data_IF_614764149078
#
_entry.id   IF_614764149078
#
_cell.length_a   1.000
_cell.length_b   1.000
_cell.length_c   1.000
_cell.angle_alpha   90.00
_cell.angle_beta   90.00
_cell.angle_gamma   90.00
#
_symmetry.space_group_name_H-M   'P 1'
#
loop_
_entity.id
_entity.type
_entity.pdbx_description
1 polymer ?
#
# COMPACT_ATOMS: atom_id res chain seq x y z
N UNK A 1 -8.80 1.87 0.43
CA UNK A 1 -7.86 2.10 1.53
C UNK A 1 -6.82 2.53 1.79
N UNK A 2 -6.26 3.42 2.13
CA UNK A 2 -4.82 4.03 1.73
C UNK A 2 -4.00 3.20 1.73
N UNK A 3 -3.02 3.52 0.55
CA UNK A 3 -1.94 2.85 -0.55
C UNK A 3 -1.10 3.72 -0.09
N UNK A 4 -0.14 4.71 0.46
CA UNK A 4 0.34 5.60 0.15
C UNK A 4 1.53 4.94 0.19
N UNK A 5 2.62 4.53 1.45
CA UNK A 5 3.42 4.01 2.07
C UNK A 5 3.57 2.75 1.67
N UNK A 6 4.43 1.45 1.05
CA UNK A 6 4.25 -0.01 1.85
C UNK A 6 5.19 0.29 2.73
N UNK A 7 6.63 1.37 3.25
CA UNK A 7 6.67 1.68 4.63
C UNK A 7 6.94 2.67 5.50
N UNK A 8 7.26 2.65 6.59
CA UNK A 8 7.40 4.21 7.50
C UNK A 8 8.27 4.85 6.56
N UNK A 9 9.58 4.39 6.66
CA UNK A 9 10.85 5.08 6.19
C UNK A 9 11.15 5.37 4.67
N UNK A 10 9.71 5.11 3.89
CA UNK A 10 10.03 4.77 2.03
C UNK A 10 10.79 6.01 1.73
N UNK A 11 10.00 7.55 2.30
CA UNK A 11 11.11 8.87 1.55
C UNK A 11 12.34 8.92 1.45
N UNK A 12 12.66 8.23 2.63
CA UNK A 12 14.35 8.26 3.34
C UNK A 12 14.75 7.26 2.04
N UNK A 13 14.30 5.56 2.40
CA UNK A 13 14.63 4.97 1.50
C UNK A 13 15.01 5.36 0.21
N UNK A 14 14.25 5.80 -0.69
CA UNK A 14 14.49 6.76 -1.75
C UNK A 14 14.89 8.31 -1.95
N UNK A 15 15.09 8.43 -0.74
CA UNK A 15 15.81 9.33 -0.89
C UNK A 15 14.93 10.84 -1.91
N UNK A 16 14.05 11.38 -1.77
CA UNK A 16 13.02 11.89 -2.13
C UNK A 16 12.11 12.81 -1.13
N UNK A 17 12.82 12.28 -0.03
CA UNK A 17 11.98 13.52 1.43
C UNK A 17 13.11 12.79 2.76
N UNK A 18 12.56 13.50 3.81
CA UNK A 18 13.05 13.15 5.02
C UNK A 18 11.64 12.50 6.23
N UNK A 19 10.51 12.63 5.41
CA UNK A 19 9.10 12.36 6.60
C UNK A 19 8.89 11.14 6.37
N UNK A 20 8.80 10.14 7.54
CA UNK A 20 7.72 9.30 7.60
C UNK A 20 6.72 9.06 7.70
N UNK A 21 6.13 7.83 7.44
CA UNK A 21 4.77 7.89 6.85
C UNK A 21 3.69 8.31 7.90
N UNK A 22 4.14 7.51 9.51
CA UNK A 22 3.76 8.12 10.57
C UNK A 22 3.49 10.02 10.56
N UNK A 23 4.41 10.46 10.13
CA UNK A 23 4.56 12.54 10.10
C UNK A 23 4.10 12.75 9.68
N UNK A 24 3.54 11.77 8.10
CA UNK A 24 2.73 12.33 6.99
C UNK A 24 0.52 11.83 7.30
N UNK A 25 0.97 11.39 8.53
CA UNK A 25 -0.39 10.58 8.81
C UNK A 25 -1.10 9.34 8.00
N UNK A 26 0.32 8.93 7.32
CA UNK A 26 -0.08 7.37 6.87
C UNK A 26 0.18 6.17 7.18
N UNK A 27 -0.74 5.54 7.63
CA UNK A 27 -0.05 3.99 8.06
C UNK A 27 0.77 3.21 6.51
N UNK A 28 1.55 2.74 6.97
CA UNK A 28 2.66 1.61 5.98
C UNK A 28 1.89 0.53 5.74
N UNK A 29 2.23 -0.01 4.87
CA UNK A 29 1.40 -1.04 4.50
C UNK A 29 1.88 -2.36 4.66
N UNK A 30 3.08 -2.59 5.10
CA UNK A 30 4.16 -3.38 5.78
C UNK A 30 4.77 -2.86 7.04
N UNK A 31 4.97 -4.04 7.98
CA UNK A 31 6.06 -4.07 8.73
C UNK A 31 4.74 -4.49 10.08
N UNK A 32 5.02 -4.30 11.38
CA UNK A 32 4.32 -4.81 12.26
C UNK A 32 3.01 -3.91 12.63
N UNK A 33 1.53 -4.15 12.64
CA UNK A 33 0.90 -3.46 12.80
C UNK A 33 0.44 -2.56 11.80
N UNK A 34 1.22 -3.12 10.38
CA UNK A 34 0.88 -2.21 9.11
C UNK A 34 -0.63 -2.68 8.60
N UNK A 35 -0.90 -1.74 7.34
CA UNK A 35 -2.05 -2.12 7.00
C UNK A 35 -2.58 -3.73 6.07
N UNK A 36 -1.54 -3.96 5.82
CA UNK A 36 -1.33 -5.80 5.11
C UNK A 36 -2.14 -6.89 7.04
N UNK A 37 -1.35 -6.23 8.03
CA UNK A 37 -2.20 -7.24 9.48
C UNK A 37 -3.53 -6.63 9.39
N UNK A 38 -3.86 -5.53 9.32
CA UNK A 38 -5.11 -4.96 9.64
C UNK A 38 -6.35 -5.51 8.38
N UNK A 39 -5.38 -5.34 7.42
CA UNK A 39 -6.33 -6.25 6.13
C UNK A 39 -6.94 -7.46 6.38
N UNK A 40 -5.79 -8.18 6.56
CA UNK A 40 -6.24 -9.36 7.02
C UNK A 40 -7.38 -9.96 7.57
N UNK A 41 -7.37 -9.04 9.07
CA UNK A 41 -8.77 -9.51 9.71
C UNK A 41 -10.11 -8.59 9.33
N UNK A 42 -10.06 -8.37 8.44
CA UNK A 42 -11.21 -7.72 8.01
C UNK A 42 -11.93 -8.22 7.15
N UNK A 43 -13.47 -8.76 7.34
CA UNK A 43 -13.98 -10.02 6.44
C UNK A 43 -15.22 -9.10 5.32
N UNK A 44 -13.70 -8.58 4.32
CA UNK A 44 -14.61 -7.96 3.40
C UNK A 44 -14.14 -8.72 1.59
N UNK A 45 -14.99 -8.66 0.95
CA UNK A 45 -15.35 -9.42 -0.14
C UNK A 45 -14.09 -8.64 -1.13
N UNK A 46 -13.79 -7.91 -1.05
CA UNK A 46 -12.96 -7.03 -2.00
C UNK A 46 -12.20 -5.83 -1.26
N UNK A 47 -10.71 -6.05 -1.02
CA UNK A 47 -10.28 -4.96 -0.51
C UNK A 47 -9.50 -4.18 -1.54
N UNK A 48 -9.20 -2.88 -1.82
CA UNK A 48 -8.21 -2.33 -3.02
C UNK A 48 -7.79 -1.37 -2.24
N UNK A 49 -6.31 -0.78 -2.14
CA UNK A 49 -5.27 0.32 -1.82
C UNK A 49 -5.68 1.27 -3.24
N UNK A 50 -5.60 2.44 -2.45
CA UNK A 50 -5.97 4.11 -3.21
C UNK A 50 -4.93 5.30 -2.55
N UNK A 51 -4.51 6.19 -3.28
CA UNK A 51 -3.58 7.15 -3.30
C UNK A 51 -2.56 6.54 -2.42
N UNK A 52 -1.75 6.22 -3.77
CA UNK A 52 -0.52 5.48 -3.61
C UNK A 52 0.29 6.15 -3.88
N UNK A 53 1.57 6.09 -3.29
CA UNK A 53 2.91 7.59 -3.39
C UNK A 53 3.34 7.25 -4.90
N UNK A 54 4.24 7.79 -5.50
CA UNK A 54 5.30 7.50 -6.55
C UNK A 54 6.72 6.59 -6.52
N UNK A 55 6.69 6.69 -4.91
CA UNK A 55 7.62 6.05 -4.34
C UNK A 55 7.56 4.44 -4.05
N UNK A 56 6.49 4.19 -4.17
CA UNK A 56 5.81 2.55 -3.29
C UNK A 56 6.37 1.56 -4.42
N UNK A 57 6.50 0.63 -4.17
CA UNK A 57 7.20 -0.32 -4.97
C UNK A 57 5.80 -1.44 -5.66
N UNK A 58 4.48 -0.78 -4.67
CA UNK A 58 3.88 -2.34 -5.45
C UNK A 58 2.87 -1.44 -6.62
N UNK A 59 3.60 -0.41 -7.10
CA UNK A 59 3.10 0.43 -8.42
C UNK A 59 4.36 0.05 -9.96
N UNK A 60 5.54 -0.95 -9.25
CA UNK A 60 6.39 -1.72 -10.22
C UNK A 60 5.03 -3.34 -9.84
N UNK A 61 4.45 -3.72 -11.49
CA UNK A 61 4.27 -4.93 -11.26
C UNK A 61 4.40 -6.38 -11.64
N UNK A 62 6.31 -6.18 -11.14
CA UNK A 62 7.17 -7.60 -10.96
C UNK A 62 7.77 -6.91 -9.65
N UNK A 63 7.20 -5.99 -9.16
CA UNK A 63 7.72 -6.36 -7.58
C UNK A 63 7.62 -7.46 -6.31
N UNK A 64 8.37 -7.81 -5.23
CA UNK A 64 8.07 -8.57 -4.49
C UNK A 64 6.76 -8.45 -3.61
N UNK A 65 6.71 -7.01 -3.71
CA UNK A 65 5.52 -5.82 -2.66
C UNK A 65 3.94 -6.25 -3.37
N UNK A 66 4.24 -6.11 -4.85
CA UNK A 66 3.36 -6.61 -5.66
C UNK A 66 2.86 -7.61 -5.77
N UNK A 67 3.68 -8.70 -5.41
CA UNK A 67 3.52 -10.35 -5.06
C UNK A 67 2.48 -10.81 -3.96
N UNK A 68 2.49 -9.97 -3.09
CA UNK A 68 2.49 -10.14 -1.47
C UNK A 68 1.43 -9.76 -1.36
N UNK A 69 0.26 -8.41 -2.58
CA UNK A 69 -0.41 -8.04 -2.32
C UNK A 69 -1.49 -9.04 -2.84
N UNK A 70 -1.06 -9.22 -3.99
CA UNK A 70 -1.90 -10.10 -5.11
C UNK A 70 -1.88 -11.60 -4.15
N UNK A 71 -1.08 -12.06 -3.51
CA UNK A 71 -1.05 -13.31 -2.91
C UNK A 71 -2.31 -13.69 -1.87
N UNK A 72 -2.57 -11.87 -1.12
CA UNK A 72 -3.76 -11.39 -0.13
C UNK A 72 -4.65 -11.24 -0.25
N UNK A 73 -4.70 -11.09 -1.87
CA UNK A 73 -6.36 -10.79 -2.40
C UNK A 73 -6.19 -9.83 -2.07
N UNK A 74 -5.41 -8.96 -2.47
CA UNK A 74 -5.76 -7.09 -2.12
C UNK A 74 -5.20 -6.53 -3.15
N UNK A 75 -6.00 -5.70 -3.90
CA UNK A 75 -5.97 -5.02 -5.24
C UNK A 75 -5.53 -3.74 -5.39
N UNK A 76 -4.29 -2.91 -5.92
CA UNK A 76 -4.06 -1.73 -6.48
C UNK A 76 -5.10 -1.04 -7.39
N UNK A 77 -5.56 -0.07 -6.71
CA UNK A 77 -6.08 0.79 -8.19
C UNK A 77 -5.22 1.41 -9.06
N UNK A 78 -6.16 2.05 -9.94
CA UNK A 78 -5.61 2.08 -11.35
C UNK A 78 -6.51 3.00 -11.99
N UNK A 79 -5.76 4.22 -12.69
CA UNK A 79 -6.67 5.36 -13.15
C UNK A 79 -7.38 4.83 -14.20
N UNK A 80 -8.77 5.18 -14.26
CA UNK A 80 -10.25 3.93 -15.00
C UNK A 80 -10.27 2.97 -14.55
N UNK A 81 -10.00 2.14 -13.37
CA UNK A 81 -10.31 1.10 -12.29
C UNK A 81 -12.03 1.46 -12.18
N UNK A 82 -13.28 0.47 -12.64
CA UNK A 82 -14.53 0.66 -12.38
C UNK A 82 -14.42 -0.24 -10.79
N UNK A 83 -15.37 0.10 -10.37
CA UNK A 83 -15.80 -0.70 -8.95
C UNK A 83 -17.26 -0.68 -9.37
N UNK A 84 -18.05 -1.84 -10.00
CA UNK A 84 -19.07 -2.61 -9.09
C UNK A 84 -19.68 -2.60 -8.11
N UNK A 85 -20.94 -2.80 -7.16
CA UNK A 85 -21.15 -3.08 -6.11
C UNK A 85 -22.48 -3.69 -5.57
#
# INVERSE_FOLDING_TARGET
MDGTLWRDDEMLVCEVGDKLGRQMGHLAQSGPGGMLEVLAKVPAARKVLIHINNTNPILDTASAERAELDASGIEVAWDGMHIQL
#
